data_IF_646549580727
#
_entry.id   IF_646549580727
#
_cell.length_a   1.000
_cell.length_b   1.000
_cell.length_c   1.000
_cell.angle_alpha   90.00
_cell.angle_beta   90.00
_cell.angle_gamma   90.00
#
_symmetry.space_group_name_H-M   'P 1'
#
loop_
_entity.id
_entity.type
_entity.pdbx_description
1 polymer ?
#
# COMPACT_ATOMS: atom_id res chain seq x y z
N UNK A 1 9.70 9.79 4.37
CA UNK A 1 8.19 9.61 3.04
C UNK A 1 8.18 8.55 2.59
N UNK A 2 7.08 7.75 2.74
CA UNK A 2 6.70 6.63 2.70
C UNK A 2 6.10 6.48 1.45
N UNK A 3 6.39 5.50 0.38
CA UNK A 3 6.53 5.81 -1.20
C UNK A 3 5.33 4.83 -1.54
N UNK A 4 4.83 4.33 -0.25
CA UNK A 4 3.52 3.55 -0.71
C UNK A 4 1.98 4.25 0.23
N UNK A 5 2.30 4.93 0.68
CA UNK A 5 1.14 6.10 1.07
C UNK A 5 1.40 7.25 0.15
N UNK A 6 2.45 7.34 -0.26
CA UNK A 6 2.16 8.91 -1.67
C UNK A 6 1.35 8.42 -2.88
N UNK A 7 1.42 7.34 -2.81
CA UNK A 7 0.90 6.30 -3.66
C UNK A 7 -0.43 6.13 -4.00
N UNK A 8 -1.03 5.84 -2.83
CA UNK A 8 -2.17 5.84 -1.92
C UNK A 8 -3.60 7.35 -2.09
N UNK A 9 -2.56 8.14 -1.16
CA UNK A 9 -2.37 9.26 -1.25
C UNK A 9 -3.19 9.88 -2.78
N UNK A 10 -2.42 9.68 -3.69
CA UNK A 10 -2.68 9.78 -5.31
C UNK A 10 -4.04 9.18 -5.74
N UNK A 11 -4.21 8.22 -5.34
CA UNK A 11 -5.14 6.94 -5.90
C UNK A 11 -6.94 7.30 -5.24
N UNK A 12 -7.93 7.35 -5.22
CA UNK A 12 -9.32 7.74 -4.63
C UNK A 12 -9.52 6.21 -4.30
N UNK A 13 -8.97 4.90 -5.15
CA UNK A 13 -9.54 4.08 -5.06
C UNK A 13 -8.59 2.87 -4.28
N UNK A 14 -9.32 2.20 -3.40
CA UNK A 14 -7.86 0.67 -3.00
C UNK A 14 -6.65 0.35 -3.98
N UNK A 15 -5.69 0.12 -4.17
CA UNK A 15 -5.19 -0.79 -4.52
C UNK A 15 -4.93 -2.19 -4.41
N UNK A 16 -4.27 -3.22 -5.50
CA UNK A 16 -4.00 -4.54 -5.37
C UNK A 16 -2.58 -3.80 -4.88
N UNK A 17 -1.85 -5.51 -3.76
CA UNK A 17 -0.72 -5.26 -3.88
C UNK A 17 -0.06 -5.93 -5.55
N UNK A 18 -0.68 -6.17 -6.48
CA UNK A 18 0.06 -6.23 -7.57
C UNK A 18 0.14 -4.47 -8.42
N UNK A 19 -0.94 -3.87 -8.36
CA UNK A 19 -0.69 -2.41 -8.32
C UNK A 19 0.28 -1.74 -7.66
N UNK A 20 -0.02 -1.54 -6.24
CA UNK A 20 1.03 -0.98 -5.67
C UNK A 20 2.71 -1.54 -6.19
N UNK A 21 2.90 -3.02 -6.43
CA UNK A 21 4.36 -3.66 -6.85
C UNK A 21 4.41 -2.82 -8.10
N UNK A 22 3.71 -2.70 -9.29
CA UNK A 22 3.84 -2.35 -10.20
C UNK A 22 4.31 -1.05 -10.06
N UNK A 23 3.43 -0.08 -9.40
CA UNK A 23 3.82 1.41 -8.95
C UNK A 23 4.79 1.88 -8.62
N UNK A 24 5.78 0.78 -7.81
CA UNK A 24 6.82 0.61 -6.89
C UNK A 24 7.80 0.82 -7.84
N UNK A 25 7.63 -0.86 -8.37
CA UNK A 25 8.69 -1.48 -8.85
C UNK A 25 9.83 -2.19 -8.02
N UNK A 26 8.69 -2.31 -6.94
CA UNK A 26 9.97 -2.88 -5.90
C UNK A 26 9.33 -4.79 -5.98
N UNK A 27 10.38 -5.52 -5.05
CA UNK A 27 9.63 -6.88 -5.23
C UNK A 27 8.43 -7.18 -3.95
N UNK A 28 8.05 -8.37 -4.00
CA UNK A 28 7.21 -8.57 -3.14
C UNK A 28 7.19 -8.79 -1.47
N UNK A 29 8.62 -9.14 -1.35
CA UNK A 29 8.95 -8.87 -0.08
C UNK A 29 8.79 -7.90 0.84
N UNK A 30 9.75 -6.96 0.17
CA UNK A 30 9.82 -5.82 0.95
C UNK A 30 8.48 -4.56 0.71
N UNK A 31 7.60 -4.65 -0.40
CA UNK A 31 6.18 -4.35 -0.43
C UNK A 31 5.51 -4.79 0.68
N UNK A 32 5.39 -6.14 0.93
CA UNK A 32 4.32 -7.02 2.24
C UNK A 32 4.52 -6.26 3.66
N UNK A 33 6.53 -6.41 4.01
CA UNK A 33 6.89 -5.71 5.04
C UNK A 33 6.58 -4.25 5.30
N UNK A 34 6.50 -3.44 4.08
CA UNK A 34 6.07 -2.00 4.26
C UNK A 34 4.63 -2.05 4.47
N UNK A 35 3.49 -2.93 3.67
CA UNK A 35 1.98 -3.01 4.01
C UNK A 35 1.87 -3.16 5.53
N UNK A 36 2.31 -4.35 5.96
CA UNK A 36 2.46 -5.34 7.28
C UNK A 36 2.61 -3.97 8.24
N UNK A 37 3.69 -3.14 8.13
CA UNK A 37 3.75 -1.81 9.30
C UNK A 37 2.91 -1.15 8.74
N UNK A 38 2.41 -0.37 7.51
CA UNK A 38 1.58 0.83 7.22
C UNK A 38 0.23 0.42 8.18
N UNK A 39 -0.12 -0.97 8.26
CA UNK A 39 -1.50 -1.12 8.65
C UNK A 39 -1.35 -1.65 10.00
N UNK A 40 -0.13 -1.92 11.17
CA UNK A 40 -0.06 -2.06 12.60
C UNK A 40 0.06 -0.55 12.81
N UNK A 41 0.49 0.65 11.82
CA UNK A 41 0.76 1.69 12.66
C UNK A 41 -0.58 2.65 12.16
N UNK A 42 -1.66 2.07 11.73
CA UNK A 42 -3.32 2.44 11.41
C UNK A 42 -3.19 3.45 10.69
N UNK A 43 -2.03 3.44 9.33
CA UNK A 43 -2.10 4.40 8.01
C UNK A 43 -2.71 4.04 7.30
N UNK A 44 -2.72 2.48 6.83
CA UNK A 44 -3.56 2.02 5.82
C UNK A 44 -4.59 0.81 6.36
N UNK A 45 -5.33 0.92 5.88
CA UNK A 45 -6.74 -0.33 6.04
C UNK A 45 -6.87 -1.47 4.91
N UNK A 46 -7.04 -2.54 5.02
CA UNK A 46 -7.52 -3.36 3.98
C UNK A 46 -8.84 -3.56 3.24
N UNK A 47 -9.58 -3.01 1.99
CA UNK A 47 -10.52 -2.49 2.00
C UNK A 47 -10.91 -3.29 0.56
N UNK A 48 -11.26 -4.79 0.86
CA UNK A 48 -11.94 -5.61 -0.13
C UNK A 48 -10.36 -6.53 -0.56
N UNK A 49 -10.03 -6.55 -2.08
CA UNK A 49 -8.76 -6.90 -2.74
C UNK A 49 -7.80 -5.97 -2.81
N UNK A 50 -7.57 -4.77 -1.68
CA UNK A 50 -7.16 -3.75 -1.74
C UNK A 50 -6.20 -2.96 -0.46
N UNK A 51 -5.62 -1.86 -0.40
CA UNK A 51 -5.37 -1.28 0.38
C UNK A 51 -5.56 0.08 -0.11
N UNK A 52 -6.08 0.90 1.09
CA UNK A 52 -6.42 2.46 1.10
C UNK A 52 -5.89 3.03 2.61
N UNK A 53 -6.04 4.68 2.42
CA UNK A 53 -5.48 5.12 3.33
C UNK A 53 -6.93 5.16 4.52
N UNK A 54 -6.46 5.31 5.72
CA UNK A 54 -7.50 5.31 6.62
C UNK A 54 -7.53 7.10 7.05
#
# INVERSE_FOLDING_TARGET
MDSVVEILEREERPMTRTALQAALQVNNARLGTALERLSSDGRIERAGEGWALI
#
